data_IF_558283216569
#
_entry.id   IF_558283216569
#
_cell.length_a   1.000
_cell.length_b   1.000
_cell.length_c   1.000
_cell.angle_alpha   90.00
_cell.angle_beta   90.00
_cell.angle_gamma   90.00
#
_symmetry.space_group_name_H-M   'P 1'
#
loop_
_entity.id
_entity.type
_entity.pdbx_description
1 polymer ?
#
# COMPACT_ATOMS: atom_id res chain seq x y z
N UNK A 1 55.54 -11.92 -37.92
CA UNK A 1 55.09 -11.12 -39.06
C UNK A 1 53.91 -11.64 -39.72
N UNK A 2 52.69 -11.97 -39.23
CA UNK A 2 51.58 -12.01 -39.83
C UNK A 2 50.93 -11.42 -41.05
N UNK A 3 50.46 -11.71 -42.33
CA UNK A 3 49.60 -10.98 -43.16
C UNK A 3 48.48 -10.43 -42.72
N UNK A 4 48.15 -9.11 -43.16
CA UNK A 4 46.32 -8.41 -42.85
C UNK A 4 45.32 -8.97 -43.56
N UNK A 5 44.45 -9.41 -42.86
CA UNK A 5 43.40 -10.17 -43.63
C UNK A 5 42.43 -9.31 -44.67
N UNK A 6 42.46 -9.18 -45.50
CA UNK A 6 41.93 -8.38 -46.81
C UNK A 6 40.18 -8.73 -46.12
N UNK A 7 39.65 -7.58 -46.46
CA UNK A 7 38.00 -7.21 -45.73
C UNK A 7 37.38 -7.75 -47.02
N UNK A 8 36.46 -8.57 -47.01
CA UNK A 8 35.69 -9.05 -47.98
C UNK A 8 34.14 -7.78 -47.59
N UNK A 9 34.05 -7.23 -49.15
CA UNK A 9 33.05 -6.19 -48.82
C UNK A 9 31.69 -7.09 -49.42
N UNK A 10 30.66 -6.95 -47.99
CA UNK A 10 29.24 -7.64 -48.07
C UNK A 10 28.72 -7.22 -49.41
N UNK A 11 27.57 -8.24 -50.03
CA UNK A 11 26.77 -7.89 -50.97
C UNK A 11 25.92 -7.30 -50.67
N UNK A 12 25.59 -6.00 -51.55
CA UNK A 12 24.03 -5.68 -51.49
C UNK A 12 22.82 -6.86 -51.70
N UNK A 13 22.23 -7.61 -50.81
CA UNK A 13 21.46 -8.71 -50.72
C UNK A 13 20.25 -7.74 -51.17
N UNK A 14 18.99 -7.79 -51.52
CA UNK A 14 17.80 -6.80 -51.47
C UNK A 14 16.84 -7.46 -50.39
N UNK A 15 16.52 -6.89 -49.39
CA UNK A 15 16.02 -7.20 -48.34
C UNK A 15 14.49 -7.56 -48.93
N UNK A 16 14.43 -8.72 -48.32
CA UNK A 16 12.72 -9.36 -48.67
C UNK A 16 11.78 -8.32 -48.22
N UNK A 17 10.49 -8.09 -48.76
CA UNK A 17 9.88 -7.27 -48.58
C UNK A 17 9.02 -7.63 -47.19
N UNK A 18 9.10 -6.90 -46.23
CA UNK A 18 8.32 -7.21 -44.87
C UNK A 18 7.01 -7.54 -45.03
N UNK A 19 6.59 -8.57 -44.52
CA UNK A 19 4.86 -8.37 -44.99
C UNK A 19 4.29 -7.97 -43.56
N UNK A 20 3.56 -7.42 -44.71
CA UNK A 20 2.57 -6.03 -43.68
C UNK A 20 1.48 -6.96 -42.57
N UNK A 21 2.41 -6.67 -41.78
CA UNK A 21 1.91 -7.53 -40.50
C UNK A 21 0.54 -7.26 -40.43
N UNK A 22 -0.76 -7.84 -40.92
CA UNK A 22 -2.48 -7.67 -40.28
C UNK A 22 -1.90 -7.41 -38.87
N UNK A 23 -3.18 -6.16 -38.74
CA UNK A 23 -3.21 -6.00 -37.07
C UNK A 23 -4.13 -6.65 -36.94
N UNK A 24 -3.98 -7.63 -35.88
CA UNK A 24 -4.45 -8.62 -35.19
C UNK A 24 -6.18 -8.10 -35.00
N UNK A 25 -6.96 -9.36 -35.18
CA UNK A 25 -8.42 -9.05 -35.19
C UNK A 25 -8.76 -8.67 -33.85
N UNK A 26 -8.44 -7.82 -33.26
CA UNK A 26 -8.83 -7.45 -31.51
C UNK A 26 -10.32 -6.54 -31.49
N UNK A 27 -10.71 -6.50 -32.76
CA UNK A 27 -12.30 -5.55 -32.74
C UNK A 27 -13.56 -6.35 -31.87
N UNK A 28 -13.67 -7.96 -31.84
CA UNK A 28 -14.61 -9.06 -30.97
C UNK A 28 -14.41 -9.33 -30.22
N UNK A 29 -13.39 -8.62 -29.39
CA UNK A 29 -12.96 -9.45 -27.81
C UNK A 29 -14.42 -9.31 -26.87
N UNK A 30 -15.21 -9.86 -26.44
CA UNK A 30 -16.00 -9.05 -25.57
C UNK A 30 -15.74 -8.33 -24.81
N UNK A 31 -16.55 -7.65 -23.68
CA UNK A 31 -16.42 -6.79 -22.82
C UNK A 31 -16.09 -7.80 -21.15
N UNK A 32 -16.63 -9.17 -21.27
CA UNK A 32 -16.74 -10.17 -20.36
C UNK A 32 -14.90 -10.04 -19.77
N UNK A 33 -14.39 -10.37 -20.82
CA UNK A 33 -12.76 -10.74 -20.54
C UNK A 33 -12.37 -9.22 -19.73
N UNK A 34 -12.19 -8.11 -20.45
CA UNK A 34 -11.53 -7.14 -19.85
C UNK A 34 -12.51 -6.80 -18.62
N UNK A 35 -13.57 -7.07 -18.04
CA UNK A 35 -14.12 -7.15 -16.31
C UNK A 35 -13.42 -8.08 -16.25
N UNK A 36 -13.04 -9.13 -16.32
CA UNK A 36 -12.30 -10.09 -15.47
C UNK A 36 -11.36 -9.59 -15.27
N UNK A 37 -10.08 -9.19 -16.10
CA UNK A 37 -8.99 -8.65 -16.31
C UNK A 37 -8.32 -7.61 -15.24
N UNK A 38 -9.53 -6.78 -15.64
CA UNK A 38 -9.52 -5.27 -14.43
C UNK A 38 -10.29 -5.10 -12.90
N UNK A 39 -10.76 -6.78 -12.71
CA UNK A 39 -11.49 -6.87 -11.50
C UNK A 39 -9.65 -7.65 -10.78
N UNK A 40 -9.27 -8.44 -11.63
CA UNK A 40 -8.16 -9.00 -11.08
C UNK A 40 -7.35 -7.85 -10.60
N UNK A 41 -6.84 -6.99 -11.97
CA UNK A 41 -5.39 -5.95 -11.51
C UNK A 41 -6.18 -4.90 -9.97
N UNK A 42 -7.50 -4.94 -9.95
CA UNK A 42 -8.10 -4.21 -8.65
C UNK A 42 -7.74 -4.75 -7.58
N UNK A 43 -7.45 -6.34 -7.76
CA UNK A 43 -7.02 -7.40 -6.27
C UNK A 43 -7.75 -6.88 -4.91
N UNK A 44 -9.54 -6.91 -5.28
CA UNK A 44 -10.03 -6.15 -3.84
C UNK A 44 -9.50 -7.17 -2.87
N UNK A 45 -9.72 -8.61 -2.78
CA UNK A 45 -9.42 -9.50 -1.90
C UNK A 45 -8.29 -8.93 -0.77
N UNK A 46 -7.46 -8.16 -1.40
CA UNK A 46 -5.82 -7.80 -0.83
C UNK A 46 -5.85 -6.29 -0.12
N UNK A 47 -7.17 -5.60 -0.14
CA UNK A 47 -7.20 -4.46 0.14
C UNK A 47 -8.90 -4.11 1.45
N UNK A 48 -9.50 -5.15 0.99
CA UNK A 48 -11.16 -5.40 1.61
C UNK A 48 -10.88 -4.66 2.82
N UNK A 49 -10.00 -5.68 3.96
CA UNK A 49 -10.08 -5.32 5.46
C UNK A 49 -9.55 -4.17 5.63
N UNK A 50 -9.10 -3.22 5.03
CA UNK A 50 -8.76 -1.47 4.97
C UNK A 50 -10.11 -1.21 5.38
N UNK A 51 -11.34 -1.13 4.44
CA UNK A 51 -12.44 -0.59 4.56
C UNK A 51 -13.17 -0.65 5.87
N UNK A 52 -12.86 -0.98 6.75
CA UNK A 52 -13.02 -0.91 8.37
C UNK A 52 -12.14 0.16 8.96
N UNK A 53 -11.19 0.97 8.19
CA UNK A 53 -10.58 2.15 8.87
C UNK A 53 -11.31 3.41 9.12
N UNK A 54 -12.29 3.56 8.45
CA UNK A 54 -13.25 4.78 8.69
C UNK A 54 -13.73 4.65 9.35
N UNK A 55 -14.01 3.37 10.26
CA UNK A 55 -14.71 3.36 11.43
C UNK A 55 -14.17 4.14 12.45
N UNK A 56 -12.59 4.18 12.45
CA UNK A 56 -11.77 4.80 13.40
C UNK A 56 -12.23 6.22 13.54
N UNK A 57 -12.89 6.98 13.03
CA UNK A 57 -13.49 8.84 13.30
C UNK A 57 -15.07 8.60 13.39
N UNK A 58 -15.63 7.10 13.64
CA UNK A 58 -16.94 7.62 14.52
C UNK A 58 -17.43 8.33 14.96
N UNK A 59 -18.05 9.67 15.06
CA UNK A 59 -18.57 10.47 15.53
C UNK A 59 -19.96 9.31 16.44
N UNK A 60 -19.64 9.48 18.36
CA UNK A 60 -21.20 9.15 18.92
C UNK A 60 -21.56 10.47 19.11
N UNK A 61 -21.36 11.75 19.00
CA UNK A 61 -22.08 13.02 19.62
C UNK A 61 -22.83 13.08 18.70
N UNK A 62 -22.85 12.74 17.29
CA UNK A 62 -23.23 13.46 16.18
C UNK A 62 -24.32 12.40 15.74
N UNK A 63 -25.40 13.48 15.43
CA UNK A 63 -27.08 12.39 14.97
C UNK A 63 -26.76 11.18 14.42
N UNK A 64 -27.62 10.35 14.48
CA UNK A 64 -26.88 8.73 14.11
C UNK A 64 -26.96 8.87 12.50
N UNK A 65 -27.92 9.37 12.04
CA UNK A 65 -28.41 9.98 10.67
C UNK A 65 -27.14 10.32 9.99
N UNK A 66 -26.30 11.69 10.90
CA UNK A 66 -25.02 12.22 10.03
C UNK A 66 -23.98 11.68 9.75
N UNK A 67 -23.64 10.44 11.55
CA UNK A 67 -22.76 9.41 11.29
C UNK A 67 -22.49 8.16 10.44
N UNK A 68 -23.61 7.83 10.31
CA UNK A 68 -23.96 6.62 9.04
C UNK A 68 -23.47 7.65 7.82
N UNK A 69 -24.14 8.59 7.30
CA UNK A 69 -23.39 9.45 5.86
C UNK A 69 -22.37 9.30 6.09
N UNK A 70 -21.52 9.88 6.76
CA UNK A 70 -20.21 10.00 6.92
C UNK A 70 -19.07 8.79 6.87
N UNK A 71 -19.89 7.66 7.44
CA UNK A 71 -19.09 6.14 7.54
C UNK A 71 -19.56 5.82 5.53
N UNK A 72 -20.84 5.87 5.27
CA UNK A 72 -20.85 5.43 3.88
C UNK A 72 -19.82 6.36 2.67
N UNK A 73 -20.13 7.38 2.66
CA UNK A 73 -19.29 8.36 2.25
C UNK A 73 -17.80 7.66 2.27
N UNK A 74 -16.92 8.16 3.65
CA UNK A 74 -15.97 7.24 3.97
C UNK A 74 -15.11 5.79 3.13
N UNK A 75 -15.98 5.14 3.45
CA UNK A 75 -15.94 3.99 2.70
C UNK A 75 -16.21 4.11 1.54
N UNK A 76 -17.20 4.62 0.44
CA UNK A 76 -16.79 4.74 -0.85
C UNK A 76 -15.39 5.94 -1.25
N UNK A 77 -15.11 6.58 -0.38
CA UNK A 77 -13.63 7.07 -0.81
C UNK A 77 -12.54 6.60 -0.39
N UNK A 78 -12.24 5.57 0.87
CA UNK A 78 -11.57 4.72 0.76
C UNK A 78 -11.59 2.90 -0.45
N UNK A 79 -12.78 2.98 -0.58
CA UNK A 79 -12.98 1.91 -1.89
C UNK A 79 -12.24 2.33 -3.07
N UNK A 80 -12.56 4.00 -3.24
CA UNK A 80 -11.72 4.52 -4.25
C UNK A 80 -10.20 4.94 -4.20
N UNK A 81 -10.09 4.63 -3.33
CA UNK A 81 -8.38 5.32 -3.45
C UNK A 81 -7.61 3.78 -3.12
N UNK A 82 -8.01 3.11 -2.26
CA UNK A 82 -7.71 1.31 -2.78
C UNK A 82 -7.67 0.82 -3.95
N UNK A 83 -8.70 0.90 -4.61
CA UNK A 83 -9.10 0.38 -5.97
C UNK A 83 -8.08 1.25 -6.90
N UNK A 84 -7.77 2.30 -6.56
CA UNK A 84 -6.91 3.05 -7.33
C UNK A 84 -5.40 2.99 -7.24
N UNK A 85 -4.83 2.80 -6.00
CA UNK A 85 -3.46 2.20 -5.28
C UNK A 85 -3.16 1.02 -5.92
N UNK A 86 -4.20 0.18 -6.12
CA UNK A 86 -3.51 -1.94 -6.18
C UNK A 86 -3.71 -1.34 -7.93
N UNK A 87 -4.38 -0.74 -8.66
CA UNK A 87 -5.03 -0.63 -10.37
C UNK A 87 -3.13 -0.13 -10.27
N UNK A 88 -3.28 0.78 -10.37
CA UNK A 88 -2.30 1.65 -10.77
C UNK A 88 -0.69 1.17 -10.21
N UNK A 89 -0.57 0.74 -9.38
CA UNK A 89 0.78 0.05 -8.77
C UNK A 89 0.59 -1.35 -9.70
N UNK A 90 -0.68 -1.84 -10.01
CA UNK A 90 -0.55 -2.99 -11.50
C UNK A 90 -0.15 -2.78 -12.58
N UNK A 91 -0.30 -1.74 -12.95
CA UNK A 91 -0.16 -1.04 -14.34
C UNK A 91 1.32 -0.28 -14.68
N UNK A 92 1.88 -0.20 -13.44
CA UNK A 92 3.29 0.11 -13.51
C UNK A 92 4.35 -0.98 -13.21
N UNK A 93 3.72 -1.66 -12.31
CA UNK A 93 4.76 -2.99 -11.81
C UNK A 93 4.58 -3.96 -13.37
N UNK A 94 4.24 -4.01 -14.05
CA UNK A 94 3.93 -5.03 -14.87
C UNK A 94 4.99 -5.40 -16.08
N UNK A 95 6.01 -4.71 -15.95
CA UNK A 95 7.40 -4.90 -16.45
C UNK A 95 8.36 -5.62 -15.74
N UNK A 96 8.07 -5.36 -14.23
CA UNK A 96 8.76 -5.94 -13.39
C UNK A 96 8.48 -7.10 -12.42
N UNK A 97 7.24 -7.52 -12.25
CA UNK A 97 6.70 -8.18 -11.90
C UNK A 97 6.76 -9.54 -12.38
N UNK A 98 7.25 -10.63 -12.00
CA UNK A 98 7.87 -11.81 -12.30
C UNK A 98 6.30 -12.51 -12.47
N UNK A 99 5.50 -12.75 -11.13
CA UNK A 99 4.65 -13.73 -11.02
C UNK A 99 3.09 -12.99 -11.77
N UNK A 100 2.67 -13.67 -12.88
CA UNK A 100 1.01 -13.44 -13.37
C UNK A 100 0.27 -13.55 -12.26
N UNK A 101 0.52 -14.39 -11.23
CA UNK A 101 -0.31 -14.95 -10.01
C UNK A 101 -0.51 -13.41 -9.29
N UNK A 102 0.31 -13.16 -8.64
CA UNK A 102 0.82 -11.82 -8.56
C UNK A 102 -0.12 -10.74 -9.41
N UNK A 103 0.48 -10.34 -10.26
CA UNK A 103 -0.30 -9.28 -11.39
C UNK A 103 -0.59 -9.77 -12.68
N UNK A 104 -1.70 -9.89 -12.46
CA UNK A 104 -2.49 -10.13 -14.09
C UNK A 104 -1.80 -9.48 -15.50
N UNK A 105 -0.98 -8.39 -15.12
CA UNK A 105 -0.86 -7.36 -16.49
C UNK A 105 0.73 -7.96 -16.72
N UNK A 106 1.41 -8.87 -15.99
CA UNK A 106 2.75 -9.24 -16.31
C UNK A 106 2.94 -9.59 -18.23
N UNK A 107 3.90 -9.67 -19.09
CA UNK A 107 4.37 -9.56 -20.03
C UNK A 107 3.13 -8.90 -20.69
N UNK A 108 2.27 -8.15 -20.43
CA UNK A 108 1.24 -7.47 -21.11
C UNK A 108 1.55 -6.27 -21.70
N UNK A 109 2.18 -6.25 -23.30
CA UNK A 109 2.75 -4.49 -23.98
C UNK A 109 1.72 -3.10 -23.77
N UNK A 110 0.67 -3.60 -23.81
CA UNK A 110 -0.34 -2.33 -22.96
C UNK A 110 -1.53 -3.21 -22.14
N UNK A 111 -1.90 -2.72 -20.76
CA UNK A 111 -2.86 -2.66 -20.70
C UNK A 111 -4.03 -1.82 -21.29
N UNK A 112 -5.08 -2.54 -20.95
CA UNK A 112 -6.81 -2.33 -22.13
C UNK A 112 -7.33 -0.62 -21.62
N UNK A 113 -7.79 -0.28 -22.37
CA UNK A 113 -8.22 1.24 -22.33
C UNK A 113 -8.90 1.65 -20.85
N UNK A 114 -10.01 0.50 -20.90
CA UNK A 114 -11.22 0.42 -19.66
C UNK A 114 -9.92 0.48 -18.09
N UNK A 115 -8.71 -0.10 -18.67
CA UNK A 115 -7.95 0.10 -17.34
C UNK A 115 -7.19 1.59 -17.01
N UNK A 116 -6.86 2.42 -17.82
CA UNK A 116 -6.44 3.63 -18.06
C UNK A 116 -7.99 4.54 -17.60
N UNK A 117 -9.01 4.35 -18.23
CA UNK A 117 -10.31 5.26 -18.01
C UNK A 117 -10.82 4.37 -16.15
N UNK A 118 -10.78 3.48 -15.79
CA UNK A 118 -10.88 3.54 -14.37
C UNK A 118 -9.85 3.52 -13.49
N UNK A 119 -8.65 3.54 -13.74
CA UNK A 119 -7.72 4.33 -12.88
C UNK A 119 -7.42 5.96 -13.04
N UNK A 120 -8.26 6.50 -13.82
CA UNK A 120 -8.08 8.16 -13.82
C UNK A 120 -10.08 8.38 -12.81
N UNK A 121 -10.80 7.50 -12.91
CA UNK A 121 -12.06 7.96 -13.03
C UNK A 121 -11.97 7.58 -11.41
N UNK A 122 -11.12 6.60 -10.90
CA UNK A 122 -11.44 6.56 -9.32
C UNK A 122 -11.00 7.38 -8.27
N UNK A 123 -9.98 8.25 -8.26
CA UNK A 123 -9.24 9.63 -7.57
C UNK A 123 -10.19 10.66 -7.79
N UNK A 124 -11.00 10.85 -9.09
CA UNK A 124 -11.60 11.74 -9.07
C UNK A 124 -13.34 11.47 -8.54
N UNK A 125 -13.41 10.37 -8.78
CA UNK A 125 -14.31 10.04 -7.36
C UNK A 125 -14.60 10.09 -6.04
N UNK A 126 -13.34 9.50 -5.68
CA UNK A 126 -13.22 9.63 -4.18
C UNK A 126 -12.72 11.97 -3.68
N UNK A 127 -12.31 12.07 -5.06
CA UNK A 127 -11.78 13.47 -4.77
C UNK A 127 -13.40 14.32 -4.81
N UNK A 128 -13.86 13.97 -5.44
CA UNK A 128 -15.32 15.09 -5.12
C UNK A 128 -15.77 14.87 -4.47
N UNK A 129 -16.32 13.21 -3.71
CA UNK A 129 -17.02 12.75 -2.54
C UNK A 129 -16.05 13.58 -1.54
N UNK A 130 -15.13 13.63 -1.19
CA UNK A 130 -14.06 14.50 -0.21
C UNK A 130 -14.59 15.69 -0.07
N UNK A 131 -14.34 16.25 -1.73
CA UNK A 131 -14.68 17.97 -1.43
C UNK A 131 -16.48 18.28 -1.18
N UNK A 132 -17.33 17.25 -0.79
CA UNK A 132 -18.43 17.41 0.04
C UNK A 132 -18.47 16.79 1.30
N UNK A 133 -17.03 17.11 1.98
CA UNK A 133 -16.91 16.23 3.70
C UNK A 133 -15.85 17.62 4.10
N UNK A 134 -16.11 17.28 5.53
CA UNK A 134 -14.83 18.25 6.27
C UNK A 134 -13.71 18.11 5.33
N UNK A 135 -12.81 19.49 5.76
CA UNK A 135 -11.80 19.31 5.35
C UNK A 135 -10.60 18.58 5.84
N UNK A 136 -10.76 18.17 7.22
CA UNK A 136 -9.50 16.96 6.86
C UNK A 136 -9.67 15.79 6.25
N UNK A 137 -11.05 15.18 5.74
CA UNK A 137 -11.14 14.33 4.70
C UNK A 137 -10.69 14.62 3.59
N UNK A 138 -10.97 15.65 2.97
CA UNK A 138 -10.44 16.19 2.08
C UNK A 138 -8.59 15.63 1.94
N UNK A 139 -8.26 16.69 2.87
CA UNK A 139 -6.83 16.59 2.82
C UNK A 139 -6.38 14.93 3.34
N UNK A 140 -6.64 14.22 4.11
CA UNK A 140 -6.63 12.55 4.08
C UNK A 140 -7.01 11.92 2.85
N UNK A 141 -7.84 12.04 2.09
CA UNK A 141 -7.90 11.48 0.49
C UNK A 141 -6.92 11.91 -0.35
N UNK A 142 -6.67 13.10 -0.33
CA UNK A 142 -5.36 14.10 -1.36
C UNK A 142 -3.93 13.63 -1.07
N UNK A 143 -3.76 13.15 0.48
CA UNK A 143 -2.74 12.57 1.04
C UNK A 143 -2.39 10.88 0.70
N UNK A 144 -3.52 10.21 0.62
CA UNK A 144 -3.70 8.98 0.22
C UNK A 144 -3.23 8.74 -1.83
N UNK A 145 -4.52 10.00 -2.05
CA UNK A 145 -4.21 9.88 -3.39
C UNK A 145 -2.63 10.09 -4.13
N UNK A 146 -1.97 10.88 -3.51
CA UNK A 146 -0.46 11.47 -3.69
C UNK A 146 0.56 10.71 -3.39
N UNK A 147 -0.04 10.25 -2.21
CA UNK A 147 1.61 8.74 -1.99
C UNK A 147 1.54 7.69 -2.76
N UNK A 148 0.10 7.01 -3.45
CA UNK A 148 -0.49 6.34 -3.85
C UNK A 148 -0.05 6.32 -5.65
N UNK A 149 0.38 7.58 -6.03
CA UNK A 149 0.98 7.90 -6.95
C UNK A 149 1.78 8.24 -7.24
N UNK A 150 2.79 8.74 -6.42
CA UNK A 150 4.41 8.96 -5.97
C UNK A 150 5.05 7.80 -5.89
N UNK A 151 4.39 6.51 -5.20
CA UNK A 151 4.39 5.46 -4.86
C UNK A 151 4.61 4.62 -6.25
N UNK A 152 3.51 4.99 -6.94
CA UNK A 152 3.61 3.99 -8.41
C UNK A 152 4.15 4.00 -9.64
N UNK A 153 3.82 5.82 -10.37
CA UNK A 153 4.11 6.19 -11.16
C UNK A 153 5.02 6.88 -11.57
N UNK A 154 4.82 7.68 -10.65
CA UNK A 154 6.55 8.96 -10.81
C UNK A 154 6.36 9.72 -9.71
N UNK A 155 7.79 9.59 -9.20
CA UNK A 155 9.20 9.55 -9.94
C UNK A 155 9.48 7.78 -9.15
N UNK A 156 8.32 7.37 -9.02
CA UNK A 156 8.29 5.99 -8.03
C UNK A 156 9.01 5.80 -7.28
N UNK A 157 9.20 6.45 -5.63
CA UNK A 157 9.70 6.86 -4.67
C UNK A 157 9.50 5.72 -4.28
N UNK A 158 9.08 3.98 -4.28
CA UNK A 158 8.80 3.26 -3.76
C UNK A 158 10.02 2.67 -3.55
N UNK A 159 11.11 2.37 -4.42
CA UNK A 159 12.71 2.03 -4.83
C UNK A 159 13.26 3.16 -4.10
N UNK A 160 12.87 4.60 -2.97
CA UNK A 160 13.92 4.75 -2.56
C UNK A 160 13.42 4.52 -0.63
N UNK A 161 14.97 3.91 -0.36
CA UNK A 161 14.93 3.48 1.58
C UNK A 161 14.54 3.95 2.07
N UNK A 162 13.28 3.98 3.06
CA UNK A 162 12.63 5.19 3.85
C UNK A 162 11.59 5.97 3.18
N UNK A 163 11.64 6.37 1.78
CA UNK A 163 10.72 7.04 1.29
C UNK A 163 9.65 6.13 0.86
N UNK A 164 10.04 4.86 0.25
CA UNK A 164 8.90 4.00 -0.19
C UNK A 164 8.09 3.52 1.26
N UNK A 165 8.84 3.49 2.21
CA UNK A 165 8.07 2.92 3.77
C UNK A 165 6.75 3.85 3.71
N UNK A 166 7.34 5.22 3.63
CA UNK A 166 6.38 6.70 4.20
C UNK A 166 5.49 6.48 3.36
N UNK A 167 5.47 6.52 2.28
CA UNK A 167 4.49 6.42 1.52
C UNK A 167 3.73 5.47 1.33
N UNK A 168 3.98 4.38 1.90
CA UNK A 168 2.77 3.36 1.67
C UNK A 168 2.12 3.76 3.44
N UNK A 169 2.44 4.30 4.04
CA UNK A 169 1.72 5.22 5.30
C UNK A 169 0.78 6.16 4.61
N UNK A 170 1.49 6.75 4.05
CA UNK A 170 0.76 7.71 3.45
C UNK A 170 -0.39 7.85 2.72
N UNK A 171 -0.36 5.85 2.28
CA UNK A 171 -1.47 5.35 1.11
C UNK A 171 -2.70 5.03 2.25
N UNK A 172 -2.29 4.23 3.60
CA UNK A 172 -3.14 4.13 4.54
C UNK A 172 -3.61 4.72 5.92
N UNK A 173 -2.56 5.07 6.07
CA UNK A 173 -2.79 6.11 7.71
C UNK A 173 -3.95 7.26 7.80
N UNK A 174 -4.23 7.85 6.56
CA UNK A 174 -5.19 8.83 6.36
C UNK A 174 -6.78 8.23 6.03
N UNK A 175 -6.37 6.83 5.75
CA UNK A 175 -7.72 6.28 5.57
C UNK A 175 -8.93 6.39 6.78
N UNK A 176 -7.95 6.36 8.17
CA UNK A 176 -8.29 6.51 9.38
C UNK A 176 -9.58 7.85 9.51
N UNK A 177 -9.28 8.85 8.48
CA UNK A 177 -10.14 9.83 8.98
C UNK A 177 -10.93 10.08 8.27
N UNK A 178 -10.94 9.18 6.95
CA UNK A 178 -12.59 9.44 5.95
C UNK A 178 -14.12 8.99 6.99
N UNK A 179 -13.89 8.97 7.30
CA UNK A 179 -15.19 8.90 8.44
C UNK A 179 -15.94 10.11 9.56
N UNK A 180 -14.97 11.02 9.17
CA UNK A 180 -15.31 12.24 10.00
C UNK A 180 -16.82 12.80 9.96
N UNK A 181 -17.18 13.08 10.63
CA UNK A 181 -18.58 13.74 10.26
C UNK A 181 -18.88 15.61 10.47
N UNK A 182 -17.58 16.52 10.96
CA UNK A 182 -17.11 17.71 11.56
C UNK A 182 -15.99 17.61 11.43
N UNK A 183 -15.69 19.32 10.85
CA UNK A 183 -13.99 20.04 10.93
C UNK A 183 -13.07 19.28 11.85
N UNK A 184 -13.85 19.19 13.15
CA UNK A 184 -13.04 19.06 14.22
C UNK A 184 -12.73 17.02 14.53
N UNK A 185 -11.08 17.12 14.47
CA UNK A 185 -10.43 16.16 14.80
C UNK A 185 -10.04 16.06 16.41
N UNK A 186 -10.71 15.17 17.14
CA UNK A 186 -10.07 15.22 18.73
C UNK A 186 -9.14 14.61 18.53
N UNK A 187 -8.14 14.94 19.57
CA UNK A 187 -6.26 14.67 19.91
C UNK A 187 -6.24 12.76 19.94
N UNK A 188 -7.13 12.48 20.36
CA UNK A 188 -7.00 11.00 20.49
C UNK A 188 -7.25 10.49 19.21
N UNK A 189 -7.48 10.70 17.85
CA UNK A 189 -7.55 10.44 16.98
C UNK A 189 -6.08 10.69 16.03
N UNK A 190 -5.66 11.69 16.35
CA UNK A 190 -4.01 11.65 15.64
C UNK A 190 -3.57 10.97 16.51
N UNK A 191 -3.30 10.69 17.73
CA UNK A 191 -2.70 9.62 18.70
C UNK A 191 -2.69 8.14 17.64
N UNK A 192 -4.19 7.81 17.53
CA UNK A 192 -4.56 6.58 16.83
C UNK A 192 -3.96 6.54 15.48
N UNK A 193 -4.09 7.76 14.82
CA UNK A 193 -3.33 7.48 13.09
C UNK A 193 -1.74 7.05 13.44
N UNK A 194 -1.48 8.10 14.53
CA UNK A 194 0.27 8.10 14.90
C UNK A 194 0.32 6.36 15.25
N UNK A 195 -0.18 5.88 16.09
CA UNK A 195 -0.17 4.77 16.38
C UNK A 195 -0.31 3.42 15.38
N UNK A 196 -1.09 4.01 14.38
CA UNK A 196 -1.24 3.07 12.94
C UNK A 196 -0.36 3.32 12.19
N UNK A 197 0.38 4.27 12.21
CA UNK A 197 1.25 4.82 11.47
C UNK A 197 2.67 3.72 11.86
N UNK A 198 3.18 3.93 12.69
CA UNK A 198 3.93 2.83 13.48
C UNK A 198 3.92 1.76 13.26
N UNK A 199 2.87 1.03 13.42
CA UNK A 199 2.64 -0.70 13.17
C UNK A 199 2.67 -0.90 11.26
N UNK A 200 2.36 0.20 10.87
CA UNK A 200 2.08 -0.18 9.38
C UNK A 200 3.81 0.37 8.73
N UNK A 201 4.75 1.10 9.43
CA UNK A 201 5.84 1.23 8.98
C UNK A 201 6.99 -0.02 9.62
N UNK A 202 6.18 -0.53 10.88
CA UNK A 202 7.11 -2.36 11.16
C UNK A 202 6.79 -3.17 10.06
N UNK A 203 5.30 -3.23 9.51
CA UNK A 203 5.05 -4.55 8.94
C UNK A 203 5.39 -4.21 7.44
N UNK A 204 5.58 -3.17 6.90
CA UNK A 204 6.45 -2.51 6.08
C UNK A 204 7.91 -3.03 5.64
N UNK A 205 8.51 -2.83 6.71
CA UNK A 205 9.84 -2.98 6.91
C UNK A 205 10.10 -5.13 6.54
N UNK A 206 8.81 -5.37 7.64
CA UNK A 206 9.08 -6.82 7.55
C UNK A 206 8.47 -7.35 5.73
N UNK A 207 7.71 -6.52 5.29
CA UNK A 207 7.38 -6.75 3.88
C UNK A 207 7.98 -6.74 3.15
N UNK A 208 9.29 -5.54 3.09
CA UNK A 208 9.96 -5.82 2.38
C UNK A 208 11.63 -6.46 2.41
N UNK A 209 11.82 -7.23 3.76
CA UNK A 209 12.32 -8.42 4.11
C UNK A 209 11.47 -9.69 3.64
N UNK A 210 10.88 -9.54 3.33
CA UNK A 210 9.48 -11.23 2.74
C UNK A 210 10.19 -11.12 1.01
N UNK A 211 9.84 -9.90 0.49
CA UNK A 211 10.08 -9.43 -0.78
C UNK A 211 11.31 -9.13 -1.27
N UNK A 212 12.52 -9.23 -0.41
CA UNK A 212 14.04 -8.73 -0.89
C UNK A 212 14.46 -9.39 -2.29
N UNK A 213 14.05 -10.57 -2.62
CA UNK A 213 14.78 -11.20 -3.56
C UNK A 213 13.86 -11.03 -4.89
N UNK A 214 12.57 -10.66 -4.72
CA UNK A 214 11.81 -10.48 -5.90
C UNK A 214 12.35 -9.00 -6.31
N UNK A 215 12.52 -7.86 -5.13
CA UNK A 215 12.74 -6.19 -5.17
C UNK A 215 14.57 -6.66 -5.93
N UNK A 216 15.31 -7.55 -5.32
CA UNK A 216 16.54 -7.30 -5.86
C UNK A 216 16.56 -7.51 -7.24
N UNK A 217 15.78 -8.53 -7.60
CA UNK A 217 15.78 -8.91 -9.01
C UNK A 217 15.10 -7.90 -10.05
N UNK A 218 14.25 -7.07 -9.32
CA UNK A 218 13.38 -5.90 -10.20
C UNK A 218 14.42 -4.76 -10.24
N UNK A 219 15.80 -4.52 -9.33
CA UNK A 219 16.58 -3.60 -9.15
C UNK A 219 15.76 -2.43 -8.38
N UNK A 220 14.98 -2.74 -7.49
CA UNK A 220 14.26 -1.93 -6.52
C UNK A 220 15.25 -2.19 -4.86
N UNK A 221 15.49 -0.90 -4.33
CA UNK A 221 16.09 -0.75 -3.32
C UNK A 221 15.64 -0.41 -2.26
N UNK A 222 14.68 -1.32 -1.31
CA UNK A 222 14.41 -0.79 -0.03
C UNK A 222 14.91 -0.79 1.19
N UNK A 223 14.26 -0.28 2.30
CA UNK A 223 15.02 0.28 2.94
C UNK A 223 15.63 -1.08 4.21
N UNK A 224 15.00 -2.26 3.66
CA UNK A 224 15.30 -3.46 4.34
C UNK A 224 16.87 -4.05 3.67
N UNK A 225 16.87 -3.85 2.10
CA UNK A 225 18.22 -3.98 1.04
C UNK A 225 19.20 -3.13 1.66
N UNK A 226 18.79 -1.82 2.22
CA UNK A 226 20.23 -0.95 2.79
C UNK A 226 20.54 -1.08 4.01
N UNK A 227 19.93 -1.20 4.80
CA UNK A 227 19.93 -1.69 6.52
C UNK A 227 20.53 -3.25 6.58
N UNK A 228 19.89 -4.17 6.03
CA UNK A 228 19.66 -5.52 6.37
C UNK A 228 18.84 -5.75 7.17
N UNK A 229 18.75 -7.15 7.48
CA UNK A 229 17.93 -7.81 9.05
C UNK A 229 18.38 -7.28 10.55
N UNK A 230 19.48 -7.02 10.68
CA UNK A 230 19.75 -6.38 12.01
C UNK A 230 19.25 -5.29 12.34
N UNK A 231 20.20 -4.24 11.32
CA UNK A 231 19.05 -2.82 11.80
C UNK A 231 17.83 -2.60 11.30
N UNK A 232 17.67 -3.14 10.52
CA UNK A 232 15.98 -3.38 10.03
C UNK A 232 15.07 -3.79 11.39
N UNK A 233 16.15 -4.73 12.13
CA UNK A 233 15.22 -5.02 13.34
C UNK A 233 15.16 -4.57 14.57
N UNK A 234 16.51 -3.70 14.91
CA UNK A 234 16.40 -2.39 15.17
C UNK A 234 15.71 -1.38 15.60
N UNK A 235 15.38 -0.54 14.32
CA UNK A 235 14.53 -0.06 13.80
C UNK A 235 13.31 -0.64 14.30
N UNK A 236 12.77 -1.60 13.88
CA UNK A 236 11.42 -2.32 14.00
C UNK A 236 11.23 -1.96 15.43
N UNK A 237 12.09 -2.75 16.71
CA UNK A 237 12.14 -2.31 17.95
C UNK A 237 12.12 -0.90 18.69
N UNK A 238 12.92 -0.11 17.62
CA UNK A 238 12.41 1.64 18.02
C UNK A 238 11.28 2.16 17.55
N UNK A 239 10.73 1.49 16.87
CA UNK A 239 8.74 2.08 16.33
C UNK A 239 8.31 1.22 17.30
N UNK A 240 8.69 0.16 17.68
CA UNK A 240 7.77 -0.36 18.72
C UNK A 240 7.57 0.37 20.31
N UNK A 241 9.21 0.90 20.40
CA UNK A 241 8.92 1.46 22.12
C UNK A 241 8.41 2.99 21.89
N UNK A 242 8.64 3.63 20.75
CA UNK A 242 7.31 4.84 20.41
C UNK A 242 5.98 3.98 20.34
N UNK A 243 5.61 3.40 19.84
CA UNK A 243 4.00 2.77 20.07
C UNK A 243 3.57 2.79 21.35
N UNK A 244 4.70 1.42 22.21
CA UNK A 244 3.90 1.54 23.52
C UNK A 244 4.12 2.97 24.33
N UNK A 245 4.92 3.98 23.92
CA UNK A 245 4.89 5.30 24.26
C UNK A 245 3.62 5.95 24.15
N UNK A 246 2.94 6.33 22.90
CA UNK A 246 2.51 7.01 21.82
C UNK A 246 0.83 6.46 22.69
N UNK A 247 0.67 4.79 22.94
CA UNK A 247 -0.05 4.02 23.33
C UNK A 247 -0.31 4.50 24.61
N UNK A 248 0.50 4.83 25.30
CA UNK A 248 -0.12 4.98 27.00
C UNK A 248 -0.67 6.16 27.12
N UNK A 249 -0.19 7.54 26.32
CA UNK A 249 -0.55 8.54 25.93
C UNK A 249 -1.83 8.43 25.45
N UNK A 250 -2.22 7.53 24.63
CA UNK A 250 -4.00 7.57 23.95
C UNK A 250 -4.79 7.48 24.67
N UNK A 251 -4.28 6.36 25.49
CA UNK A 251 -5.10 5.35 27.16
C UNK A 251 -5.32 6.30 27.58
N UNK A 252 -4.32 7.21 28.06
CA UNK A 252 -4.80 7.84 28.99
C UNK A 252 -5.52 9.27 28.86
N UNK A 253 -5.63 9.50 27.80
CA UNK A 253 -6.35 11.08 26.55
C UNK A 253 -8.03 10.10 26.94
N UNK A 254 -7.99 8.47 26.48
CA UNK A 254 -9.56 8.19 26.69
C UNK A 254 -9.84 7.49 27.63
N UNK A 255 -8.78 8.12 29.42
CA UNK A 255 -9.58 7.78 30.29
C UNK A 255 -9.47 5.96 30.11
N UNK A 256 -8.71 5.31 29.41
CA UNK A 256 -8.94 3.48 29.84
C UNK A 256 -7.06 3.08 29.92
N UNK A 257 -7.86 2.06 30.73
CA UNK A 257 -6.38 1.37 31.33
C UNK A 257 -5.33 1.06 31.09
N UNK A 258 -4.26 2.11 31.23
CA UNK A 258 -2.95 1.95 30.26
C UNK A 258 -2.11 1.09 30.60
N UNK A 259 -2.24 -0.04 31.35
CA UNK A 259 -1.85 -1.66 31.32
C UNK A 259 -2.06 -2.43 30.01
N UNK A 260 -2.78 -1.74 29.10
CA UNK A 260 -3.71 -2.22 27.89
C UNK A 260 -2.33 -2.26 27.25
N UNK A 261 -1.46 -1.16 27.23
CA UNK A 261 -0.52 -0.97 25.92
C UNK A 261 0.89 -1.72 26.39
N UNK A 262 0.18 -3.09 27.39
CA UNK A 262 1.15 -4.10 26.95
C UNK A 262 1.22 -5.11 25.68
N UNK A 263 -0.32 -4.75 25.38
CA UNK A 263 -0.15 -5.09 23.50
C UNK A 263 1.31 -4.83 22.86
N UNK A 264 1.74 -3.26 23.16
CA UNK A 264 2.84 -3.18 21.92
C UNK A 264 3.82 -4.35 22.40
N UNK A 265 4.27 -5.47 23.70
CA UNK A 265 5.48 -6.09 24.22
C UNK A 265 5.91 -6.65 22.64
N UNK A 266 4.95 -7.52 21.95
CA UNK A 266 5.42 -8.62 20.36
C UNK A 266 6.38 -7.37 19.37
N UNK A 267 5.65 -6.13 19.61
CA UNK A 267 6.77 -5.15 18.45
C UNK A 267 7.86 -4.50 18.96
N UNK A 268 7.98 -4.71 20.15
CA UNK A 268 9.09 -4.25 21.14
C UNK A 268 10.33 -5.20 21.03
N UNK A 269 9.52 -6.60 21.28
CA UNK A 269 10.57 -7.32 21.43
C UNK A 269 10.54 -9.28 20.42
N UNK A 270 9.32 -8.96 20.23
CA UNK A 270 9.19 -10.67 19.66
C UNK A 270 9.30 -10.16 17.71
N UNK A 271 9.12 -9.42 17.14
CA UNK A 271 9.06 -9.20 15.80
C UNK A 271 10.56 -8.76 15.59
N UNK A 272 11.45 -7.44 16.16
CA UNK A 272 12.51 -7.53 16.16
C UNK A 272 13.66 -9.04 16.28
N UNK A 273 13.60 -9.20 17.19
CA UNK A 273 14.24 -10.85 17.36
C UNK A 273 14.19 -11.78 16.13
N UNK A 274 12.64 -12.09 16.11
CA UNK A 274 12.60 -13.28 15.10
C UNK A 274 13.36 -12.75 13.59
N UNK A 275 12.65 -11.41 12.97
CA UNK A 275 13.22 -10.43 11.83
C UNK A 275 14.98 -11.26 12.11
N UNK A 276 15.23 -10.35 12.98
CA UNK A 276 17.38 -10.71 13.47
C UNK A 276 17.52 -12.04 13.52
N UNK A 277 16.90 -13.03 13.55
CA UNK A 277 17.44 -14.42 13.41
C UNK A 277 17.27 -15.13 12.64
N UNK A 278 15.79 -14.62 11.37
CA UNK A 278 15.29 -15.91 10.51
C UNK A 278 14.88 -14.80 9.31
N UNK A 279 15.36 -13.51 9.10
CA UNK A 279 14.94 -13.05 7.85
C UNK A 279 16.30 -13.42 6.93
N UNK A 280 17.32 -14.27 6.96
CA UNK A 280 18.11 -15.40 5.83
C UNK A 280 17.36 -15.76 4.65
N UNK A 281 16.13 -16.70 5.27
CA UNK A 281 15.11 -17.07 4.48
C UNK A 281 13.93 -16.58 4.53
N UNK A 282 13.97 -16.45 2.95
CA UNK A 282 12.36 -15.26 2.59
C UNK A 282 10.99 -15.80 3.24
N UNK A 283 10.71 -17.25 2.99
CA UNK A 283 9.87 -18.32 4.16
C UNK A 283 9.38 -17.49 4.94
N UNK A 284 10.67 -17.51 6.10
CA UNK A 284 10.03 -17.09 7.17
C UNK A 284 9.88 -15.75 7.45
N UNK A 285 10.63 -14.79 6.75
CA UNK A 285 9.78 -13.08 6.85
C UNK A 285 8.67 -13.33 6.47
N UNK A 286 7.72 -14.02 5.28
CA UNK A 286 7.01 -14.20 4.92
C UNK A 286 5.84 -14.73 5.98
N UNK A 287 6.37 -15.66 6.53
CA UNK A 287 5.49 -15.94 7.82
C UNK A 287 5.35 -15.26 8.69
N UNK A 288 6.85 -14.10 9.19
CA UNK A 288 6.94 -13.44 9.91
C UNK A 288 5.78 -12.15 9.79
N UNK A 289 5.95 -11.98 8.31
CA UNK A 289 4.63 -11.05 8.01
C UNK A 289 3.23 -11.00 8.37
N UNK A 290 2.85 -12.26 8.52
CA UNK A 290 1.39 -12.74 8.13
C UNK A 290 0.95 -12.66 9.82
N UNK A 291 2.41 -13.20 10.79
CA UNK A 291 2.11 -12.62 12.43
C UNK A 291 1.68 -11.81 12.23
N UNK A 292 2.54 -10.37 12.27
CA UNK A 292 2.42 -9.23 12.20
C UNK A 292 1.40 -8.30 11.58
N UNK A 293 0.58 -8.89 11.02
CA UNK A 293 -0.70 -8.00 9.90
C UNK A 293 -1.82 -8.57 11.55
N UNK A 294 -1.67 -9.76 11.77
CA UNK A 294 -3.13 -10.57 12.77
C UNK A 294 -2.69 -9.73 14.33
N UNK A 295 -1.65 -9.52 14.42
CA UNK A 295 -0.93 -8.99 16.03
C UNK A 295 -1.63 -7.20 15.80
N UNK A 296 -1.19 -6.91 14.86
CA UNK A 296 -1.18 -5.48 14.25
C UNK A 296 -3.03 -4.86 14.11
N UNK A 297 -3.38 -5.85 13.38
CA UNK A 297 -5.41 -5.74 13.07
C UNK A 297 -5.92 -5.81 14.76
N UNK A 298 -5.09 -6.81 15.37
CA UNK A 298 -5.69 -6.93 16.80
C UNK A 298 -5.51 -5.89 17.89
N UNK A 299 -4.19 -5.05 17.56
CA UNK A 299 -3.86 -3.93 18.15
C UNK A 299 -4.37 -2.82 17.77
N UNK A 300 -5.20 -2.45 16.90
CA UNK A 300 -5.91 -1.52 16.38
C UNK A 300 -7.24 -1.38 16.77
N UNK A 301 -7.59 -2.83 16.71
CA UNK A 301 -9.42 -2.90 17.24
C UNK A 301 -8.99 -2.68 18.95
N UNK A 302 -8.64 -3.89 19.49
CA UNK A 302 -8.08 -2.76 20.86
C UNK A 302 -8.24 -1.08 21.06
N UNK A 303 -6.88 -0.58 20.25
CA UNK A 303 -7.13 0.55 20.47
C UNK A 303 -7.97 1.66 19.97
N UNK A 304 -8.86 1.02 19.24
CA UNK A 304 -9.64 1.66 18.43
C UNK A 304 -11.25 1.43 19.22
N UNK A 305 -11.70 0.46 19.87
CA UNK A 305 -12.43 -0.08 20.64
C UNK A 305 -12.06 0.79 22.37
N UNK A 306 -11.11 1.47 22.96
CA UNK A 306 -10.63 2.16 23.77
C UNK A 306 -11.05 3.71 23.35
N UNK A 307 -10.74 3.60 22.18
CA UNK A 307 -11.14 5.53 21.41
C UNK A 307 -12.70 5.83 21.20
N UNK A 308 -13.51 4.76 21.05
CA UNK A 308 -14.91 4.37 20.78
C UNK A 308 -15.44 4.73 22.37
N UNK A 309 -15.05 4.02 22.97
CA UNK A 309 -15.87 3.19 24.17
C UNK A 309 -15.85 4.63 25.34
N UNK A 310 -14.77 5.11 25.55
CA UNK A 310 -13.94 5.95 26.54
C UNK A 310 -13.96 7.36 25.86
#
# INVERSE_FOLDING_TARGET
MSPPRSLQSPSAGALPASPVARAPEQSRAGWRPQLVSLKRAVRPQHWLHFMVLPVASWDRAAPLGVSLTALARGALICAAVLAFGYLINTISDRDLDRDARKNPLVGVARPSALHYAVASALPLVALVTAWLSPTPVLYATLTAISAGTLYSIGPRLKSLPGVGSLLNVGCFAPLLLLGLSSEAVPEARWLLVACFSLLLLQNQLIHEAADADDDRGGGVRTTFQLLGARATALLIGALGLLLSGLSVELLQRSAAPTWLAAYAAPFVLWFPWALARRAPHVSHAQALRVQHRVASAASCALLLGCVLIW
#
